data_IF_580885595924
#
_entry.id   IF_580885595924
#
_cell.length_a   1.000
_cell.length_b   1.000
_cell.length_c   1.000
_cell.angle_alpha   90.00
_cell.angle_beta   90.00
_cell.angle_gamma   90.00
#
_symmetry.space_group_name_H-M   'P 1'
#
loop_
_entity.id
_entity.type
_entity.pdbx_description
1 polymer ?
#
# COMPACT_ATOMS: atom_id res chain seq x y z
N UNK A 1 -26.10 25.28 -18.85
CA UNK A 1 -26.01 25.51 -17.60
C UNK A 1 -26.90 24.24 -16.63
N UNK A 2 -25.81 23.54 -16.25
CA UNK A 2 -26.02 22.75 -14.36
C UNK A 2 -24.78 22.76 -14.29
N UNK A 3 -24.56 22.67 -12.99
CA UNK A 3 -22.58 22.64 -12.36
C UNK A 3 -22.81 21.35 -12.19
N UNK A 4 -21.62 21.01 -12.33
CA UNK A 4 -20.71 20.09 -11.35
C UNK A 4 -21.23 19.33 -9.99
N UNK A 5 -21.23 17.75 -10.40
CA UNK A 5 -20.51 16.75 -9.09
C UNK A 5 -19.57 16.61 -9.28
N UNK A 6 -18.65 16.85 -8.25
CA UNK A 6 -17.26 16.42 -8.66
C UNK A 6 -17.19 15.05 -7.88
N UNK A 7 -16.91 14.14 -8.66
CA UNK A 7 -16.26 12.84 -7.90
C UNK A 7 -15.34 12.71 -6.66
N UNK A 8 -15.82 12.49 -5.68
CA UNK A 8 -15.25 12.24 -4.29
C UNK A 8 -14.46 11.05 -4.45
N UNK A 9 -13.65 10.62 -4.29
CA UNK A 9 -12.55 9.45 -4.11
C UNK A 9 -13.77 8.40 -3.36
N UNK A 10 -13.62 7.49 -3.49
CA UNK A 10 -14.93 6.68 -2.89
C UNK A 10 -13.66 5.86 -2.05
N UNK A 11 -13.71 5.84 -0.40
CA UNK A 11 -14.02 4.83 0.75
C UNK A 11 -12.68 3.87 0.56
N UNK A 12 -11.51 4.30 0.74
CA UNK A 12 -10.71 3.60 2.09
C UNK A 12 -11.51 3.81 3.57
N UNK A 13 -12.82 3.38 3.61
CA UNK A 13 -13.60 3.46 5.07
C UNK A 13 -13.39 2.05 5.23
N UNK A 14 -12.06 1.99 6.14
CA UNK A 14 -12.10 1.24 7.17
C UNK A 14 -12.15 2.21 8.64
N UNK A 15 -13.19 1.43 9.31
CA UNK A 15 -13.59 1.77 10.46
C UNK A 15 -12.51 1.84 11.09
N UNK A 16 -11.89 3.03 11.52
CA UNK A 16 -10.85 2.94 12.39
C UNK A 16 -11.38 3.65 13.60
N UNK A 17 -11.69 3.22 14.80
CA UNK A 17 -11.75 4.63 15.87
C UNK A 17 -10.87 5.23 16.87
N UNK A 18 -10.31 6.66 16.18
CA UNK A 18 -9.81 7.57 16.87
C UNK A 18 -9.77 7.22 18.52
N UNK A 19 -8.82 6.82 19.52
CA UNK A 19 -7.68 7.12 20.40
C UNK A 19 -8.24 8.15 20.76
N UNK A 20 -9.32 8.43 21.52
CA UNK A 20 -9.40 9.83 22.79
C UNK A 20 -8.16 9.56 23.17
N UNK A 21 -7.44 10.76 23.70
CA UNK A 21 -6.68 10.89 24.92
C UNK A 21 -7.25 11.11 26.00
N UNK A 22 -7.08 11.22 27.02
CA UNK A 22 -7.78 11.40 28.59
C UNK A 22 -7.23 13.31 28.92
N UNK A 23 -8.59 13.85 28.95
CA UNK A 23 -8.38 15.31 29.30
C UNK A 23 -8.46 14.94 30.77
N UNK A 24 -6.90 16.31 31.11
CA UNK A 24 -6.78 15.88 32.52
C UNK A 24 -5.63 17.24 32.46
N UNK A 25 -6.38 18.97 32.68
CA UNK A 25 -5.86 19.88 33.31
C UNK A 25 -6.17 19.95 34.64
N UNK A 26 -4.54 20.33 35.30
CA UNK A 26 -4.61 20.40 36.81
C UNK A 26 -3.64 22.16 36.61
N UNK A 27 -4.96 23.68 37.04
CA UNK A 27 -4.37 23.89 37.31
C UNK A 27 -3.19 24.06 38.46
N UNK A 28 -2.59 25.51 38.44
CA UNK A 28 -1.36 25.76 39.84
C UNK A 28 -1.95 26.58 40.72
N UNK A 29 -1.39 27.01 42.06
CA UNK A 29 -1.71 27.16 43.12
C UNK A 29 -0.40 28.74 42.87
N UNK A 30 -0.96 29.75 43.68
CA UNK A 30 0.00 31.11 43.13
C UNK A 30 0.74 31.36 44.84
N UNK A 31 2.04 31.79 44.59
CA UNK A 31 2.54 32.71 45.77
C UNK A 31 3.05 32.33 46.79
N UNK A 32 4.70 32.99 47.14
CA UNK A 32 4.80 33.95 48.32
C UNK A 32 6.36 33.46 48.61
N UNK A 33 7.15 34.27 48.36
CA UNK A 33 8.87 34.86 48.26
C UNK A 33 8.87 35.04 49.96
N UNK A 34 10.15 35.11 50.59
CA UNK A 34 11.29 36.36 50.55
C UNK A 34 12.70 34.83 50.98
N UNK A 35 13.59 35.74 50.12
CA UNK A 35 15.21 36.27 50.29
C UNK A 35 15.57 35.72 51.14
N UNK A 36 17.49 34.91 50.65
CA UNK A 36 18.95 35.49 50.83
C UNK A 36 19.67 34.28 50.28
N UNK A 37 20.83 35.44 50.36
CA UNK A 37 21.43 36.27 50.23
C UNK A 37 23.14 35.42 49.68
N UNK A 38 24.12 36.62 48.64
CA UNK A 38 25.16 36.26 48.47
C UNK A 38 25.71 35.06 47.78
N UNK A 39 26.82 34.57 46.91
CA UNK A 39 28.26 35.57 46.54
C UNK A 39 28.48 35.32 45.30
N UNK A 40 29.13 36.26 44.92
CA UNK A 40 30.09 36.89 43.42
C UNK A 40 31.17 35.59 43.02
N UNK A 41 31.45 35.29 41.55
CA UNK A 41 32.41 35.90 41.29
C UNK A 41 32.89 34.84 39.57
N UNK A 42 33.37 35.55 38.86
CA UNK A 42 33.17 34.93 37.12
C UNK A 42 34.47 34.13 37.29
N UNK A 43 34.53 33.59 36.07
CA UNK A 43 35.47 32.95 35.12
C UNK A 43 34.80 32.62 33.69
N UNK A 44 35.31 33.51 32.67
CA UNK A 44 35.33 33.03 31.66
C UNK A 44 36.31 32.56 30.69
N UNK A 45 36.77 31.50 30.12
CA UNK A 45 37.31 31.01 29.33
C UNK A 45 36.34 29.93 28.41
N UNK A 46 37.02 30.74 27.64
CA UNK A 46 36.07 29.94 25.94
C UNK A 46 36.78 28.44 25.78
N UNK A 47 35.85 27.87 25.18
CA UNK A 47 36.22 26.58 24.64
C UNK A 47 35.42 26.53 23.13
N UNK A 48 35.87 27.13 22.48
CA UNK A 48 35.05 26.95 20.74
C UNK A 48 35.53 26.12 20.30
N UNK A 49 34.44 25.35 19.49
CA UNK A 49 34.89 24.46 18.38
C UNK A 49 34.24 22.79 19.01
N UNK A 50 33.13 22.25 19.32
CA UNK A 50 32.91 20.60 18.42
C UNK A 50 31.87 21.18 18.44
N UNK A 51 30.83 21.66 17.72
CA UNK A 51 30.03 21.10 16.95
C UNK A 51 30.33 19.99 16.20
N UNK A 52 30.30 18.94 16.59
CA UNK A 52 30.77 17.94 15.89
C UNK A 52 28.89 18.02 14.92
N UNK A 53 29.55 18.05 13.84
CA UNK A 53 28.29 17.94 12.95
C UNK A 53 28.15 16.21 12.86
N UNK A 54 26.86 15.92 13.67
CA UNK A 54 25.56 14.75 13.62
C UNK A 54 25.15 15.10 12.11
N UNK A 55 25.65 15.84 11.23
CA UNK A 55 25.16 15.47 10.20
C UNK A 55 24.26 14.36 9.72
N UNK A 56 23.19 14.32 9.82
CA UNK A 56 22.32 13.08 9.51
C UNK A 56 23.08 12.15 7.91
N UNK A 57 23.49 11.42 8.91
CA UNK A 57 23.88 10.39 7.22
C UNK A 57 22.61 9.90 7.05
N UNK A 58 21.29 10.62 6.45
CA UNK A 58 19.90 10.38 6.06
C UNK A 58 20.90 9.16 5.29
N UNK A 59 20.77 7.78 5.23
CA UNK A 59 21.33 6.87 5.10
C UNK A 59 21.15 6.92 3.07
N UNK A 60 22.14 6.85 2.71
CA UNK A 60 22.32 7.13 1.42
C UNK A 60 22.29 5.97 0.27
N UNK A 61 21.66 5.08 1.19
CA UNK A 61 21.91 3.99 0.08
C UNK A 61 20.06 3.94 -0.67
N UNK A 62 20.29 3.67 -1.79
CA UNK A 62 18.74 3.26 -2.65
C UNK A 62 18.33 2.39 -1.89
N UNK A 63 17.01 2.20 -2.27
CA UNK A 63 15.73 0.92 -1.50
C UNK A 63 15.52 0.61 -2.95
N UNK A 64 15.18 -0.64 -2.78
CA UNK A 64 14.54 -1.47 -4.01
C UNK A 64 12.72 -1.81 -3.71
N UNK A 65 12.41 -1.56 -4.77
CA UNK A 65 11.22 -2.39 -4.83
C UNK A 65 10.47 -3.57 -5.99
N UNK A 66 9.89 -4.44 -5.90
CA UNK A 66 9.24 -5.42 -6.90
C UNK A 66 8.89 -4.52 -8.03
N UNK A 67 7.53 -4.39 -6.92
CA UNK A 67 6.69 -3.48 -8.55
C UNK A 67 5.71 -2.61 -7.81
N UNK A 68 4.91 -2.11 -8.47
CA UNK A 68 4.00 -0.82 -8.14
C UNK A 68 2.48 -2.09 -8.48
N UNK A 69 1.83 -1.39 -7.15
CA UNK A 69 0.11 -1.46 -7.68
C UNK A 69 0.06 0.00 -7.74
N UNK A 70 -1.12 -0.62 -8.98
CA UNK A 70 -2.26 0.61 -9.44
C UNK A 70 -3.46 0.27 -9.22
N UNK A 71 -4.48 1.26 -8.47
CA UNK A 71 -5.48 1.17 -8.23
C UNK A 71 -6.11 2.18 -9.16
N UNK A 72 -7.06 1.94 -10.84
CA UNK A 72 -7.58 1.76 -11.64
C UNK A 72 -8.69 2.69 -11.20
N UNK A 73 -8.72 4.61 -11.59
CA UNK A 73 -9.96 5.27 -11.51
C UNK A 73 -9.72 6.17 -12.59
N UNK A 74 -10.65 6.97 -12.73
CA UNK A 74 -10.51 8.46 -13.74
C UNK A 74 -9.67 9.06 -13.49
N UNK A 75 -9.29 9.60 -12.62
CA UNK A 75 -7.65 10.45 -12.56
C UNK A 75 -6.41 9.84 -12.69
N UNK A 76 -6.05 8.52 -12.93
CA UNK A 76 -4.95 8.08 -13.21
C UNK A 76 -5.04 6.68 -14.02
N UNK A 77 -6.10 7.00 -14.84
CA UNK A 77 -6.57 5.66 -15.89
C UNK A 77 -4.96 5.56 -16.94
N UNK A 78 -4.37 6.43 -17.16
CA UNK A 78 -3.16 6.55 -17.95
C UNK A 78 -1.78 6.94 -17.08
N UNK A 79 -1.21 5.70 -16.09
CA UNK A 79 -0.31 5.64 -15.62
C UNK A 79 0.82 5.56 -15.79
N UNK A 80 2.12 6.92 -15.38
CA UNK A 80 3.03 7.42 -16.18
C UNK A 80 3.94 7.54 -14.94
N UNK A 81 5.21 7.08 -14.57
CA UNK A 81 6.14 7.52 -13.46
C UNK A 81 7.71 6.49 -13.70
N UNK A 82 8.79 7.46 -12.91
CA UNK A 82 10.24 6.49 -13.19
C UNK A 82 10.07 5.41 -12.22
N UNK A 83 8.95 4.75 -12.01
CA UNK A 83 9.31 3.80 -10.38
C UNK A 83 10.68 2.66 -10.82
N UNK A 84 10.44 2.16 -11.76
CA UNK A 84 11.82 1.64 -12.06
C UNK A 84 12.80 2.00 -12.03
N UNK A 85 13.12 3.32 -11.00
CA UNK A 85 14.16 3.72 -11.07
C UNK A 85 14.21 3.17 -9.21
N UNK A 86 13.31 2.50 -8.39
CA UNK A 86 13.10 1.77 -7.70
C UNK A 86 13.32 0.44 -7.64
N UNK A 87 13.88 0.01 -8.88
CA UNK A 87 13.64 -0.95 -9.34
C UNK A 87 12.49 -1.74 -9.61
N UNK A 88 11.41 -1.32 -9.75
CA UNK A 88 10.20 -1.67 -10.09
C UNK A 88 10.27 -2.16 -11.71
N UNK A 89 9.70 -3.70 -11.78
CA UNK A 89 9.69 -4.19 -12.73
C UNK A 89 8.18 -4.98 -13.45
N UNK A 90 7.65 -4.90 -12.08
CA UNK A 90 5.72 -5.87 -12.13
C UNK A 90 4.86 -4.62 -11.47
N UNK A 91 4.11 -5.06 -11.97
CA UNK A 91 2.42 -4.06 -11.73
C UNK A 91 1.12 -4.86 -11.45
N UNK A 92 0.85 -4.70 -10.30
CA UNK A 92 -0.14 -5.05 -9.56
C UNK A 92 -1.49 -4.39 -9.88
N UNK A 93 -2.27 -4.78 -11.03
CA UNK A 93 -3.53 -3.74 -11.52
C UNK A 93 -4.34 -4.48 -10.53
N UNK A 94 -4.67 -3.44 -9.27
CA UNK A 94 -5.78 -3.76 -8.56
C UNK A 94 -6.71 -4.08 -8.88
N UNK A 95 -7.72 -3.92 -9.97
CA UNK A 95 -8.75 -4.44 -10.89
C UNK A 95 -9.07 -3.87 -12.31
N UNK A 96 -9.41 -4.47 -12.87
CA UNK A 96 -9.79 -4.14 -14.14
C UNK A 96 -11.18 -3.67 -14.35
N UNK A 97 -11.87 -4.23 -13.70
CA UNK A 97 -13.24 -4.00 -13.60
C UNK A 97 -13.94 -3.74 -12.15
N UNK A 98 -14.83 -2.62 -12.02
CA UNK A 98 -14.64 -2.61 -10.67
C UNK A 98 -16.56 -1.38 -10.68
N UNK A 99 -17.39 -2.14 -9.43
CA UNK A 99 -18.49 -1.36 -9.49
C UNK A 99 -19.26 -1.19 -10.85
N UNK A 100 -19.49 -2.56 -11.52
CA UNK A 100 -20.35 -3.01 -12.52
C UNK A 100 -19.65 -2.14 -13.46
N UNK A 101 -18.69 -1.78 -14.00
CA UNK A 101 -17.66 -0.95 -14.86
C UNK A 101 -16.65 -1.77 -15.70
N UNK A 102 -15.86 -1.07 -16.54
CA UNK A 102 -14.57 -2.00 -17.04
C UNK A 102 -13.58 -1.04 -17.66
N UNK A 103 -12.20 -1.34 -17.00
CA UNK A 103 -11.47 0.00 -17.96
C UNK A 103 -10.85 -1.49 -19.21
N UNK A 104 -11.20 -2.31 -19.36
CA UNK A 104 -11.01 -2.68 -20.72
C UNK A 104 -12.37 -2.90 -21.68
N UNK A 105 -12.17 -3.07 -22.86
CA UNK A 105 -13.17 -3.13 -23.94
C UNK A 105 -13.44 -5.33 -23.79
N UNK A 106 -14.82 -4.81 -24.19
CA UNK A 106 -15.19 -6.78 -24.50
C UNK A 106 -15.75 -7.31 -23.11
N UNK A 107 -15.61 -6.82 -22.10
CA UNK A 107 -15.47 -7.22 -20.65
C UNK A 107 -16.76 -7.61 -20.47
N UNK A 108 -18.36 -7.63 -21.32
CA UNK A 108 -19.36 -8.05 -20.98
C UNK A 108 -20.17 -6.94 -19.98
N UNK A 109 -19.53 -5.82 -19.36
CA UNK A 109 -19.62 -4.29 -18.88
C UNK A 109 -19.89 -2.88 -19.72
N UNK A 110 -20.47 -2.27 -19.15
CA UNK A 110 -20.24 -0.98 -19.47
C UNK A 110 -18.69 -0.46 -19.30
N UNK A 111 -17.55 0.20 -20.82
CA UNK A 111 -16.46 0.62 -20.12
C UNK A 111 -16.56 2.01 -19.50
N UNK A 112 -15.26 1.95 -18.57
CA UNK A 112 -15.62 3.29 -18.23
C UNK A 112 -15.22 4.65 -19.11
N UNK A 113 -15.31 6.13 -18.68
CA UNK A 113 -15.60 7.25 -19.72
C UNK A 113 -13.89 7.47 -20.64
N UNK A 114 -13.00 6.63 -19.93
CA UNK A 114 -11.70 6.74 -20.57
C UNK A 114 -10.85 5.70 -20.28
N UNK A 115 -11.06 4.85 -21.00
CA UNK A 115 -9.50 3.74 -21.03
C UNK A 115 -8.67 3.88 -20.79
N UNK A 116 -7.57 3.33 -20.24
CA UNK A 116 -6.25 2.71 -20.33
C UNK A 116 -5.87 2.74 -21.82
N UNK A 117 -4.48 3.25 -21.62
CA UNK A 117 -3.97 2.48 -23.12
C UNK A 117 -3.20 1.29 -22.18
N UNK A 118 -3.47 0.26 -22.52
CA UNK A 118 -2.76 -0.87 -21.59
C UNK A 118 -1.12 -1.06 -22.71
N UNK A 119 -1.93 -0.99 -24.29
CA UNK A 119 -0.56 -1.21 -24.80
C UNK A 119 0.92 -0.33 -24.53
N UNK A 120 0.59 0.91 -24.24
CA UNK A 120 1.39 1.56 -23.75
C UNK A 120 1.88 1.50 -22.21
N UNK A 121 1.37 1.46 -21.53
CA UNK A 121 1.65 0.84 -20.40
C UNK A 121 2.21 -0.57 -19.95
N UNK A 122 1.90 -1.54 -21.02
CA UNK A 122 2.62 -2.75 -21.49
C UNK A 122 4.61 -2.64 -21.55
N UNK A 123 4.71 -1.15 -22.38
CA UNK A 123 6.19 -1.18 -22.63
C UNK A 123 6.54 -0.88 -21.81
N UNK A 124 6.26 0.00 -20.58
CA UNK A 124 6.92 0.67 -19.34
C UNK A 124 7.77 -0.55 -18.62
N UNK A 125 9.70 0.48 -18.43
CA UNK A 125 10.31 -0.05 -17.92
C UNK A 125 9.73 -1.20 -16.63
N UNK A 126 8.46 -0.30 -15.60
CA UNK A 126 8.34 -0.52 -14.45
C UNK A 126 7.03 -1.36 -14.62
N UNK A 127 6.27 -2.01 -15.81
CA UNK A 127 5.34 -2.59 -15.88
C UNK A 127 5.32 -4.23 -16.97
N UNK A 128 6.69 -4.47 -16.73
CA UNK A 128 7.27 -5.36 -17.93
C UNK A 128 6.75 -6.86 -17.48
N UNK A 129 6.00 -7.26 -16.16
CA UNK A 129 5.11 -8.35 -15.73
C UNK A 129 4.48 -7.62 -15.13
N UNK A 130 2.85 -8.14 -15.32
CA UNK A 130 1.76 -7.82 -14.86
C UNK A 130 0.85 -8.57 -14.14
N UNK A 131 0.49 -8.17 -13.18
CA UNK A 131 -0.78 -8.97 -12.16
C UNK A 131 -1.56 -8.53 -12.89
N UNK A 132 -2.80 -9.19 -13.65
CA UNK A 132 -3.99 -8.41 -13.81
C UNK A 132 -5.56 -8.66 -12.53
N UNK A 133 -5.64 -7.55 -11.98
CA UNK A 133 -7.03 -7.35 -10.83
C UNK A 133 -8.05 -7.79 -11.73
N UNK A 134 -8.30 -8.84 -11.22
CA UNK A 134 -10.51 -9.19 -11.74
C UNK A 134 -11.14 -8.23 -11.16
N UNK A 135 -12.29 -8.80 -11.23
CA UNK A 135 -13.42 -8.09 -10.57
C UNK A 135 -13.78 -7.19 -9.74
N UNK A 136 -13.97 -6.74 -8.95
CA UNK A 136 -14.06 -5.92 -7.26
C UNK A 136 -15.06 -5.13 -7.29
N UNK A 137 -15.34 -4.83 -6.41
CA UNK A 137 -16.24 -3.60 -5.61
C UNK A 137 -15.73 -2.74 -4.75
N UNK A 138 -15.78 -1.25 -5.19
CA UNK A 138 -15.02 -0.90 -4.45
C UNK A 138 -15.21 -0.53 -2.49
N UNK A 139 -16.39 -0.82 -2.48
CA UNK A 139 -17.67 -1.34 -0.78
C UNK A 139 -17.49 -2.86 -0.89
N UNK A 140 -16.26 -2.95 0.12
CA UNK A 140 -15.86 -3.76 0.77
C UNK A 140 -17.04 -5.14 1.13
N UNK A 141 -18.23 -4.39 1.82
CA UNK A 141 -19.26 -4.95 2.31
C UNK A 141 -20.08 -5.71 0.80
N UNK A 142 -20.06 -4.30 0.36
CA UNK A 142 -20.54 -5.41 -1.42
C UNK A 142 -19.99 -6.30 -2.12
N UNK A 143 -18.77 -6.30 -2.21
CA UNK A 143 -17.91 -7.51 -2.45
C UNK A 143 -17.86 -8.47 -1.77
N UNK A 144 -17.60 -8.49 -0.65
CA UNK A 144 -18.05 -9.93 0.29
C UNK A 144 -19.79 -10.50 0.00
N UNK A 145 -20.18 -9.46 -0.23
CA UNK A 145 -21.95 -10.34 -0.26
C UNK A 145 -22.00 -10.46 -1.21
N UNK A 146 -21.47 -10.52 -2.53
CA UNK A 146 -21.63 -10.85 -4.15
C UNK A 146 -20.07 -11.53 -4.58
N UNK A 147 -19.52 -12.21 -3.83
CA UNK A 147 -18.23 -13.02 -4.06
C UNK A 147 -19.19 -14.31 -5.39
N UNK A 148 -20.02 -14.74 -5.66
CA UNK A 148 -19.86 -15.33 -6.70
C UNK A 148 -20.04 -14.73 -7.96
N UNK A 149 -20.71 -13.55 -7.99
CA UNK A 149 -20.94 -12.21 -9.28
C UNK A 149 -19.41 -12.16 -9.63
N UNK A 150 -18.65 -12.02 -8.23
CA UNK A 150 -17.59 -11.62 -8.72
C UNK A 150 -16.31 -12.67 -9.73
N UNK A 151 -16.31 -13.41 -9.06
CA UNK A 151 -16.34 -14.83 -9.73
C UNK A 151 -16.13 -15.21 -11.18
N UNK A 152 -17.83 -15.24 -11.16
CA UNK A 152 -18.14 -15.06 -12.97
C UNK A 152 -17.71 -14.17 -13.87
N UNK A 153 -17.82 -12.79 -13.45
CA UNK A 153 -17.16 -11.68 -14.09
C UNK A 153 -16.04 -12.07 -13.93
N UNK A 154 -14.91 -12.00 -13.76
CA UNK A 154 -13.63 -12.53 -13.44
C UNK A 154 -13.08 -13.58 -14.38
N UNK A 155 -13.83 -14.31 -14.31
CA UNK A 155 -13.80 -15.76 -15.46
C UNK A 155 -14.12 -15.34 -16.90
N UNK A 156 -15.13 -14.53 -16.99
CA UNK A 156 -15.20 -13.74 -18.65
C UNK A 156 -13.62 -12.74 -18.92
N UNK A 157 -13.62 -11.69 -17.68
CA UNK A 157 -12.22 -11.08 -18.08
C UNK A 157 -11.10 -11.67 -18.47
N UNK A 158 -10.99 -12.83 -17.39
CA UNK A 158 -9.80 -13.69 -17.52
C UNK A 158 -9.39 -14.38 -18.82
N UNK A 159 -10.24 -14.07 -19.79
CA UNK A 159 -10.11 -14.67 -20.99
C UNK A 159 -9.99 -14.02 -22.59
N UNK A 160 -10.53 -12.28 -22.23
CA UNK A 160 -10.12 -11.12 -22.96
C UNK A 160 -8.58 -10.65 -23.47
N UNK A 161 -8.38 -11.10 -24.30
CA UNK A 161 -6.99 -10.56 -24.74
C UNK A 161 -6.63 -9.54 -24.73
N UNK A 162 -5.29 -9.10 -23.66
CA UNK A 162 -4.86 -7.66 -23.41
C UNK A 162 -3.71 -7.30 -23.94
N UNK A 163 -3.04 -6.26 -24.03
CA UNK A 163 -1.80 -6.22 -24.84
C UNK A 163 -1.02 -6.28 -23.47
N UNK A 164 -0.35 -6.64 -22.55
CA UNK A 164 0.06 -6.89 -21.35
C UNK A 164 0.68 -8.03 -21.22
N UNK A 165 1.54 -8.21 -21.19
CA UNK A 165 2.57 -9.36 -20.13
C UNK A 165 1.92 -9.96 -19.05
N UNK A 166 0.89 -10.59 -18.91
CA UNK A 166 0.10 -11.35 -17.84
C UNK A 166 1.04 -12.61 -17.26
N UNK A 167 1.68 -12.45 -16.27
CA UNK A 167 2.27 -13.46 -15.29
C UNK A 167 1.24 -13.92 -14.04
N UNK A 168 0.12 -13.33 -13.97
CA UNK A 168 -0.78 -13.63 -13.00
C UNK A 168 -2.26 -12.73 -12.86
N UNK A 169 -2.77 -13.29 -11.79
CA UNK A 169 -4.40 -12.70 -11.77
C UNK A 169 -4.30 -12.40 -10.08
N UNK A 170 -4.85 -11.22 -9.86
CA UNK A 170 -5.45 -11.06 -8.69
C UNK A 170 -6.37 -10.53 -8.39
N UNK A 171 -6.99 -11.17 -7.10
CA UNK A 171 -8.40 -11.37 -7.12
C UNK A 171 -8.53 -10.69 -5.85
N UNK A 172 -9.46 -9.37 -6.21
CA UNK A 172 -9.60 -8.05 -5.27
C UNK A 172 -10.30 -7.94 -3.84
N UNK A 173 -11.33 -9.00 -3.69
CA UNK A 173 -12.07 -9.19 -2.32
C UNK A 173 -11.39 -9.24 -1.17
N UNK A 174 -10.99 -7.98 -0.44
CA UNK A 174 -10.55 -8.36 0.53
C UNK A 174 -10.87 -8.93 1.96
N UNK A 175 -9.98 -9.73 2.09
CA UNK A 175 -10.25 -10.93 3.29
C UNK A 175 -9.25 -10.51 4.79
N UNK A 176 -10.42 -10.80 5.72
CA UNK A 176 -9.91 -10.28 7.25
C UNK A 176 -10.72 -11.34 7.86
N UNK A 177 -10.30 -11.60 9.16
CA UNK A 177 -10.68 -12.55 10.14
C UNK A 177 -12.07 -12.13 10.84
N UNK A 178 -12.04 -10.72 10.61
CA UNK A 178 -14.02 -10.55 11.03
C UNK A 178 -14.76 -10.97 10.04
N UNK A 179 -14.27 -11.52 8.80
CA UNK A 179 -15.45 -11.93 7.82
C UNK A 179 -15.16 -13.16 8.32
N UNK A 180 -16.17 -13.93 8.79
CA UNK A 180 -16.58 -15.38 9.36
C UNK A 180 -17.03 -16.33 8.28
N UNK A 181 -17.77 -15.43 6.66
CA UNK A 181 -17.73 -16.41 5.47
C UNK A 181 -16.91 -16.60 4.72
N UNK A 182 -15.56 -15.95 4.71
CA UNK A 182 -14.32 -16.23 4.21
C UNK A 182 -14.28 -17.36 3.57
N UNK A 183 -13.86 -18.69 4.50
CA UNK A 183 -14.11 -19.93 3.98
C UNK A 183 -14.79 -20.44 3.40
N UNK A 184 -15.78 -19.43 2.40
CA UNK A 184 -16.73 -20.22 1.59
C UNK A 184 -15.99 -19.63 0.11
N UNK A 185 -14.92 -18.91 0.02
CA UNK A 185 -14.50 -18.40 -0.84
C UNK A 185 -13.40 -19.29 -1.77
N UNK A 186 -13.02 -20.34 -1.32
CA UNK A 186 -12.12 -21.56 -0.74
C UNK A 186 -12.24 -22.42 -2.60
N UNK A 187 -13.82 -22.59 -2.62
CA UNK A 187 -14.18 -22.81 -3.75
C UNK A 187 -14.70 -22.09 -4.94
N UNK A 188 -14.88 -20.76 -4.35
CA UNK A 188 -14.99 -19.59 -5.49
C UNK A 188 -13.02 -19.61 -5.80
N UNK A 189 -12.30 -19.41 -5.37
CA UNK A 189 -10.91 -19.33 -6.03
C UNK A 189 -10.42 -20.55 -6.70
N UNK A 190 -11.08 -22.12 -6.52
CA UNK A 190 -10.50 -22.99 -7.05
C UNK A 190 -10.24 -22.45 -8.70
N UNK A 191 -11.84 -22.01 -9.12
CA UNK A 191 -11.94 -22.12 -10.58
C UNK A 191 -11.30 -20.46 -11.43
N UNK A 192 -10.84 -19.76 -10.55
CA UNK A 192 -10.15 -18.13 -11.13
C UNK A 192 -8.80 -18.28 -11.73
N UNK A 193 -7.88 -17.97 -12.54
CA UNK A 193 -6.92 -18.37 -13.47
C UNK A 193 -5.63 -18.07 -12.81
N UNK A 194 -4.20 -19.04 -13.11
CA UNK A 194 -3.86 -18.91 -11.91
C UNK A 194 -2.35 -18.54 -12.80
N UNK A 195 -1.19 -18.38 -12.35
CA UNK A 195 -0.67 -18.16 -11.11
C UNK A 195 -1.86 -16.98 -10.12
N UNK A 196 -2.51 -17.12 -9.09
CA UNK A 196 -3.68 -16.56 -8.38
C UNK A 196 -2.81 -15.65 -7.24
N UNK A 197 -3.70 -14.44 -6.92
CA UNK A 197 -3.66 -14.10 -5.37
C UNK A 197 -4.72 -13.15 -4.78
N UNK A 198 -4.82 -13.46 -3.56
CA UNK A 198 -5.46 -12.75 -2.91
C UNK A 198 -5.22 -11.14 -2.10
N UNK A 199 -6.03 -10.47 -1.75
CA UNK A 199 -5.78 -9.78 -1.16
C UNK A 199 -5.91 -9.98 0.59
N UNK A 200 -5.31 -9.56 1.50
CA UNK A 200 -5.49 -9.88 3.01
C UNK A 200 -4.97 -8.97 4.05
N UNK A 201 -5.81 -8.75 4.96
CA UNK A 201 -4.95 -7.84 5.92
C UNK A 201 -5.69 -8.18 7.31
N UNK A 202 -5.34 -6.96 8.30
CA UNK A 202 -5.97 -7.66 9.70
C UNK A 202 -6.16 -6.43 10.18
N UNK A 203 -7.59 -5.88 10.01
CA UNK A 203 -8.00 -4.58 10.82
C UNK A 203 -7.63 -4.76 12.54
N UNK A 204 -8.34 -6.09 13.23
CA UNK A 204 -8.78 -6.42 14.10
C UNK A 204 -7.04 -6.65 15.32
N UNK A 205 -5.96 -6.30 14.20
CA UNK A 205 -4.33 -6.80 15.01
C UNK A 205 -4.40 -7.88 15.84
N UNK A 206 -5.10 -9.07 15.47
CA UNK A 206 -5.18 -10.43 15.98
C UNK A 206 -3.90 -10.82 16.03
N UNK A 207 -2.65 -10.30 15.26
CA UNK A 207 -1.49 -10.81 15.45
C UNK A 207 -0.88 -12.25 13.91
N UNK A 208 -0.33 -11.84 13.76
CA UNK A 208 0.63 -12.27 12.39
C UNK A 208 0.34 -14.12 12.20
N UNK A 209 0.94 -14.80 13.75
CA UNK A 209 0.62 -16.06 13.69
C UNK A 209 -1.18 -16.35 13.26
N UNK A 210 -2.30 -15.92 14.20
CA UNK A 210 -3.29 -16.13 14.27
C UNK A 210 -4.28 -15.92 12.86
N UNK A 211 -3.58 -14.80 12.16
CA UNK A 211 -3.79 -14.89 10.80
C UNK A 211 -3.57 -15.65 9.56
N UNK A 212 -2.16 -16.02 10.01
CA UNK A 212 -1.57 -17.51 8.95
C UNK A 212 -2.44 -18.00 9.14
N UNK A 213 -2.72 -19.15 10.12
CA UNK A 213 -3.31 -19.47 10.98
C UNK A 213 -5.09 -20.15 10.58
N UNK A 214 -5.75 -18.77 10.75
CA UNK A 214 -6.76 -18.27 9.80
C UNK A 214 -6.87 -18.95 8.63
N UNK A 215 -6.09 -18.37 8.18
CA UNK A 215 -5.87 -18.40 6.40
C UNK A 215 -6.01 -19.70 5.94
N UNK A 216 -4.94 -20.65 6.70
CA UNK A 216 -4.40 -22.08 6.55
C UNK A 216 -5.73 -22.89 6.86
N UNK A 217 -6.76 -22.26 7.67
CA UNK A 217 -8.01 -23.05 7.80
C UNK A 217 -9.02 -23.03 5.77
N UNK A 218 -8.73 -22.23 5.64
CA UNK A 218 -9.58 -22.38 4.08
C UNK A 218 -9.04 -21.74 2.71
N UNK A 219 -7.78 -21.33 2.70
CA UNK A 219 -7.24 -20.84 1.47
C UNK A 219 -6.73 -21.95 0.73
N UNK A 220 -6.97 -21.95 -0.41
CA UNK A 220 -6.03 -22.89 -1.17
C UNK A 220 -4.56 -23.03 -1.06
N UNK A 221 -3.78 -24.25 -1.74
CA UNK A 221 -2.64 -24.47 -1.38
C UNK A 221 -1.65 -23.28 -2.44
N UNK A 222 -2.54 -23.46 -3.50
CA UNK A 222 -1.89 -22.87 -4.73
C UNK A 222 -2.33 -21.32 -4.80
N UNK A 223 -3.08 -20.87 -3.72
CA UNK A 223 -3.59 -19.17 -4.28
C UNK A 223 -1.94 -18.63 -2.79
N UNK A 224 -1.40 -17.56 -3.57
CA UNK A 224 -0.70 -16.61 -3.12
C UNK A 224 -1.36 -15.40 -2.12
N UNK A 225 -0.73 -14.87 -1.43
CA UNK A 225 -1.14 -13.64 -0.33
C UNK A 225 -0.52 -12.42 -0.62
N UNK A 226 -1.36 -11.29 -1.04
CA UNK A 226 -0.40 -10.12 -0.91
C UNK A 226 -1.04 -9.36 0.54
N UNK A 227 -0.14 -9.14 1.09
CA UNK A 227 -0.72 -8.86 2.73
C UNK A 227 -0.73 -7.00 2.74
N UNK A 228 -1.47 -6.77 2.74
CA UNK A 228 -1.60 -5.05 2.91
C UNK A 228 -1.19 -4.45 4.73
N UNK A 229 0.06 -3.85 4.67
CA UNK A 229 0.94 -3.67 5.75
C UNK A 229 0.27 -2.93 7.00
N UNK A 230 -1.03 -1.97 6.72
CA UNK A 230 -1.28 -1.19 7.42
C UNK A 230 -0.72 0.07 8.02
N UNK A 231 0.39 0.28 7.64
CA UNK A 231 1.39 1.32 7.94
C UNK A 231 0.77 2.67 7.40
N UNK A 232 -0.01 2.33 6.18
CA UNK A 232 -0.22 4.05 5.38
C UNK A 232 -1.69 4.43 6.40
N UNK A 233 -2.46 3.68 7.09
CA UNK A 233 -3.24 4.13 7.62
C UNK A 233 -2.88 3.97 9.18
N UNK A 234 -1.96 3.80 9.83
CA UNK A 234 -1.05 3.96 10.83
C UNK A 234 -1.51 2.91 11.90
N UNK A 235 -2.29 1.45 11.39
CA UNK A 235 -2.79 0.56 12.05
C UNK A 235 -2.00 0.08 13.06
N UNK A 236 -0.73 -0.29 12.31
CA UNK A 236 0.62 -0.79 12.40
C UNK A 236 2.27 -0.11 11.70
N UNK A 237 2.99 -0.55 13.07
CA UNK A 237 4.36 -0.27 12.75
C UNK A 237 4.98 -1.05 11.91
N UNK A 238 5.81 -0.36 11.06
CA UNK A 238 7.18 -1.31 10.27
C UNK A 238 7.53 -2.16 10.28
N UNK A 239 7.69 -2.73 11.56
CA UNK A 239 8.78 -3.70 12.27
C UNK A 239 7.37 -4.83 12.71
N UNK A 240 6.15 -3.99 13.37
CA UNK A 240 4.89 -5.10 13.51
C UNK A 240 4.57 -5.67 12.49
N UNK A 241 4.19 -5.07 11.09
CA UNK A 241 3.65 -5.22 10.12
C UNK A 241 4.91 -6.64 9.47
N UNK A 242 6.02 -6.76 9.44
CA UNK A 242 7.04 -7.49 9.00
C UNK A 242 6.61 -9.01 9.97
N UNK A 243 6.39 -8.85 11.42
CA UNK A 243 6.52 -9.78 12.00
C UNK A 243 4.72 -10.28 11.39
N UNK A 244 4.30 -9.94 10.87
CA UNK A 244 3.10 -10.78 10.05
C UNK A 244 3.75 -11.70 8.75
N UNK A 245 4.70 -10.79 7.79
CA UNK A 245 5.33 -11.44 7.02
C UNK A 245 5.71 -12.57 6.85
N UNK A 246 6.50 -12.71 8.47
CA UNK A 246 7.25 -13.62 8.76
C UNK A 246 6.07 -14.88 8.89
N UNK A 247 5.29 -14.47 9.82
CA UNK A 247 4.44 -15.58 9.71
C UNK A 247 3.53 -16.08 8.74
N UNK A 248 2.86 -15.39 8.19
CA UNK A 248 2.67 -15.55 6.93
C UNK A 248 3.59 -16.76 6.30
N UNK A 249 5.10 -16.17 5.64
CA UNK A 249 5.88 -16.56 5.11
C UNK A 249 5.97 -18.30 5.83
N UNK A 250 6.43 -18.15 6.66
CA UNK A 250 6.69 -19.39 7.47
C UNK A 250 5.06 -20.12 7.36
N UNK A 251 4.16 -20.07 7.13
CA UNK A 251 3.04 -20.90 6.91
C UNK A 251 2.80 -21.34 5.84
N UNK A 252 2.87 -20.36 4.67
CA UNK A 252 2.55 -20.74 3.24
C UNK A 252 3.79 -21.01 2.47
N UNK A 253 5.11 -20.41 2.74
CA UNK A 253 6.29 -20.47 1.74
C UNK A 253 6.40 -18.83 1.49
N UNK A 254 7.27 -18.11 1.21
CA UNK A 254 8.05 -17.13 1.45
C UNK A 254 7.87 -16.62 -0.13
N UNK A 255 7.82 -17.64 -1.30
CA UNK A 255 7.41 -17.39 -2.66
C UNK A 255 5.38 -17.11 -3.07
N UNK A 256 4.76 -16.83 -2.22
CA UNK A 256 3.57 -16.99 -2.35
C UNK A 256 3.16 -15.71 -1.60
N UNK A 257 3.98 -15.20 -0.75
CA UNK A 257 3.85 -14.01 0.16
C UNK A 257 4.44 -12.66 -0.51
N UNK A 258 3.97 -11.86 -0.77
CA UNK A 258 4.31 -10.75 -0.93
C UNK A 258 3.43 -9.96 -0.15
N UNK A 259 4.15 -8.55 -0.46
CA UNK A 259 3.59 -7.24 0.54
C UNK A 259 3.07 -6.04 -0.39
N UNK A 260 2.30 -5.54 0.15
CA UNK A 260 1.71 -3.99 -0.06
C UNK A 260 2.18 -3.17 1.17
N UNK A 261 3.11 -2.69 0.71
CA UNK A 261 3.43 -1.36 1.29
C UNK A 261 2.59 0.32 0.78
N UNK A 262 2.28 0.08 1.77
CA UNK A 262 1.12 1.27 1.79
C UNK A 262 2.01 2.93 1.67
N UNK A 263 2.06 3.58 0.57
CA UNK A 263 2.81 4.74 0.50
C UNK A 263 1.84 5.70 0.55
N UNK A 264 0.88 5.93 0.79
CA UNK A 264 -0.11 7.32 1.61
C UNK A 264 0.02 7.21 3.26
N UNK A 265 -0.26 8.10 3.60
CA UNK A 265 -0.59 8.95 5.36
C UNK A 265 -1.64 9.86 5.19
N UNK A 266 -2.43 9.55 6.12
CA UNK A 266 -3.72 10.22 6.45
C UNK A 266 -3.60 11.96 6.19
N UNK A 267 -4.23 12.34 5.95
CA UNK A 267 -3.88 14.10 5.56
C UNK A 267 -4.95 14.70 6.50
N UNK A 268 -6.25 14.41 7.16
CA UNK A 268 -7.43 14.55 7.62
C UNK A 268 -8.48 13.43 7.29
N UNK A 269 -9.49 14.06 7.58
CA UNK A 269 -10.97 13.42 7.53
C UNK A 269 -11.16 12.81 6.13
N UNK A 270 -10.55 11.75 5.79
CA UNK A 270 -11.33 10.93 4.94
C UNK A 270 -10.20 11.18 3.37
N UNK A 271 -8.98 11.64 3.96
CA UNK A 271 -8.20 11.77 2.92
C UNK A 271 -6.56 11.09 3.58
N UNK A 272 -6.08 11.71 2.27
CA UNK A 272 -4.56 10.66 2.29
C UNK A 272 -3.95 11.59 1.18
N UNK A 273 -2.08 11.99 1.83
CA UNK A 273 -1.12 12.18 1.35
C UNK A 273 -0.51 11.50 0.56
N UNK A 274 0.83 11.31 0.21
CA UNK A 274 2.32 10.61 -0.33
C UNK A 274 2.70 10.65 0.85
N UNK A 275 3.09 9.11 1.19
CA UNK A 275 4.39 9.35 2.18
C UNK A 275 5.51 9.82 2.21
N UNK A 276 6.22 10.23 3.15
CA UNK A 276 7.70 11.25 2.79
C UNK A 276 8.67 10.19 2.74
N UNK A 277 10.13 10.26 2.16
CA UNK A 277 11.34 9.25 1.98
C UNK A 277 11.22 8.88 3.61
N UNK A 278 11.13 9.72 4.55
CA UNK A 278 11.45 9.50 5.74
C UNK A 278 10.66 8.67 6.34
N UNK A 279 9.56 8.68 5.74
CA UNK A 279 8.49 7.66 6.54
C UNK A 279 8.34 6.38 5.91
N UNK A 280 8.83 6.48 4.67
CA UNK A 280 8.67 4.90 3.94
C UNK A 280 10.10 4.35 3.95
N UNK A 281 11.34 5.03 4.07
CA UNK A 281 12.65 4.10 4.32
C UNK A 281 12.44 3.36 5.49
N UNK A 282 11.71 3.65 6.70
CA UNK A 282 11.66 2.41 8.08
C UNK A 282 10.80 1.41 7.35
N UNK A 283 9.75 1.67 6.91
CA UNK A 283 9.00 0.53 5.93
C UNK A 283 9.67 -0.51 5.36
N UNK A 284 9.87 0.12 3.80
CA UNK A 284 11.08 -0.79 2.90
C UNK A 284 12.20 -1.62 3.79
N UNK A 285 13.12 -0.73 4.65
CA UNK A 285 13.98 -1.51 5.45
C UNK A 285 13.23 -2.60 6.12
N UNK A 286 12.12 -2.37 6.92
CA UNK A 286 11.60 -3.85 7.48
C UNK A 286 11.52 -4.71 6.56
N UNK A 287 10.77 -4.67 5.34
CA UNK A 287 10.36 -5.84 4.27
C UNK A 287 11.69 -5.97 3.64
N UNK A 288 12.68 -5.65 3.49
CA UNK A 288 14.51 -6.40 2.92
C UNK A 288 14.09 -7.69 2.94
N UNK A 289 14.31 -8.38 1.65
CA UNK A 289 13.86 -9.79 1.48
C UNK A 289 12.54 -10.73 0.91
N UNK A 290 11.37 -9.73 1.12
CA UNK A 290 9.74 -9.91 0.54
C UNK A 290 10.14 -9.49 -0.16
N UNK A 291 8.75 -9.69 -1.44
CA UNK A 291 8.53 -9.20 -2.39
C UNK A 291 7.63 -8.13 -1.96
N UNK A 292 7.93 -6.52 -2.41
CA UNK A 292 7.38 -5.07 -2.09
C UNK A 292 6.95 -4.96 -2.98
N UNK A 293 5.50 -3.92 -2.96
CA UNK A 293 4.54 -3.42 -3.91
C UNK A 293 4.34 -2.29 -3.55
N UNK A 294 4.59 -1.01 -3.69
CA UNK A 294 4.21 0.10 -3.26
C UNK A 294 2.76 0.42 -3.53
N UNK A 295 1.66 0.56 -2.84
CA UNK A 295 0.51 0.90 -2.92
C UNK A 295 0.44 2.50 -2.78
N UNK A 296 -0.16 3.41 -3.73
CA UNK A 296 -0.67 3.66 -4.98
C UNK A 296 0.41 4.11 -5.57
N UNK A 297 0.76 3.56 -7.32
CA UNK A 297 1.90 4.02 -7.68
C UNK A 297 1.16 5.58 -7.61
N UNK A 298 0.35 5.96 -9.08
CA UNK A 298 -0.21 7.00 -9.24
C UNK A 298 -0.40 8.18 -8.47
N UNK A 299 -0.90 7.83 -7.74
CA UNK A 299 -1.38 8.85 -6.58
C UNK A 299 0.17 9.14 -5.32
N UNK A 300 0.40 8.08 -4.92
CA UNK A 300 1.32 8.55 -3.60
C UNK A 300 2.88 8.05 -4.16
N UNK A 301 3.27 7.39 -5.72
CA UNK A 301 4.83 7.33 -5.42
C UNK A 301 5.02 8.64 -6.20
N UNK A 302 5.36 9.70 -5.97
CA UNK A 302 5.99 10.53 -6.93
C UNK A 302 7.26 10.72 -7.36
N UNK A 303 8.15 11.75 -7.92
CA UNK A 303 9.16 11.47 -8.21
C UNK A 303 10.09 12.68 -6.63
N UNK A 304 9.39 12.84 -6.00
CA UNK A 304 10.08 13.40 -5.09
C UNK A 304 10.38 12.10 -3.83
N UNK A 305 9.39 11.14 -3.88
CA UNK A 305 9.62 10.07 -3.18
C UNK A 305 10.62 8.88 -3.53
N UNK A 306 10.43 8.87 -5.12
CA UNK A 306 11.57 8.09 -5.62
C UNK A 306 12.80 8.53 -5.39
N UNK A 307 13.55 9.64 -5.47
CA UNK A 307 14.37 10.48 -5.46
C UNK A 307 14.97 10.42 -3.95
N UNK A 308 14.10 10.35 -3.04
CA UNK A 308 14.01 10.24 -1.83
C UNK A 308 14.48 9.09 -1.74
N UNK A 309 13.73 8.17 -1.84
CA UNK A 309 14.14 6.53 -1.75
C UNK A 309 15.43 5.74 -2.12
N UNK A 310 15.85 6.52 -3.17
CA UNK A 310 16.93 5.91 -4.43
C UNK A 310 17.76 7.08 -5.17
N UNK A 311 18.22 7.97 -4.18
CA UNK A 311 19.06 9.03 -4.94
C UNK A 311 20.38 8.53 -5.74
N UNK A 312 20.96 7.14 -5.67
CA UNK A 312 21.65 6.94 -6.50
C UNK A 312 21.64 6.61 -7.74
N UNK A 313 20.23 6.16 -8.15
CA UNK A 313 20.00 5.48 -9.00
C UNK A 313 19.23 6.60 -10.01
N UNK A 314 18.37 7.97 -9.37
CA UNK A 314 17.65 8.24 -9.95
C UNK A 314 18.93 9.69 -10.30
N UNK A 315 19.94 9.65 -9.39
CA UNK A 315 21.33 10.83 -10.42
C UNK A 315 21.78 10.07 -11.61
N UNK A 316 21.93 8.58 -11.71
CA UNK A 316 22.48 8.22 -12.42
C UNK A 316 21.39 7.93 -14.07
N UNK A 317 20.33 7.72 -13.61
CA UNK A 317 19.10 8.57 -14.37
C UNK A 317 19.74 9.56 -15.19
N UNK A 318 19.40 10.39 -14.30
CA UNK A 318 19.60 12.15 -14.61
C UNK A 318 20.60 11.94 -15.60
N UNK A 319 21.96 11.71 -15.20
CA UNK A 319 23.12 11.93 -16.34
C UNK A 319 22.88 11.12 -17.40
N UNK A 320 21.63 10.36 -17.73
CA UNK A 320 22.13 9.76 -19.30
C UNK A 320 20.63 10.16 -20.24
N UNK A 321 20.32 11.16 -19.46
CA UNK A 321 19.04 11.87 -20.78
C UNK A 321 19.86 13.28 -20.79
#
# INVERSE_FOLDING_TARGET
MNSRKICRSPSLHANYPAKSAPDGAVQPPAASRPLTRFVTLAVVISVATALLMTGCSLSTHDLHVDGIAWQPDDATANPSGNWDVLGAQDLLIQWIAVDDTAFISNAGLPPVPHLPDLARIGREPWAKNVILGLAGYQDEKRARANVAKLVEQSLMISRIPVPLHVVGYYFPVEADPSWTDAPKLAASLQDLPRPLWITVYDQSNIGGKTLADWLATWLPADVGIFFQDGVGVYAREPRLARTYLNALAERFGKDRVRVIAEAFRPAGPGKFRSATPEEMRPQLKAYRGYSVYLFDGPHYVSETLIKGLAPNAAAKRASKG
#
